data_IF_488977241786
#
_entry.id   IF_488977241786
#
_cell.length_a   1.000
_cell.length_b   1.000
_cell.length_c   1.000
_cell.angle_alpha   90.00
_cell.angle_beta   90.00
_cell.angle_gamma   90.00
#
_symmetry.space_group_name_H-M   'P 1'
#
loop_
_entity.id
_entity.type
_entity.pdbx_description
1 polymer ?
#
# COMPACT_ATOMS: atom_id res chain seq x y z
N UNK A 1 -9.95 25.12 7.26
CA UNK A 1 -8.92 25.00 7.14
C UNK A 1 -8.28 25.57 9.01
N UNK A 2 -9.23 26.39 9.57
CA UNK A 2 -8.72 27.49 10.52
C UNK A 2 -8.04 27.23 12.12
N UNK A 3 -9.91 25.92 11.79
CA UNK A 3 -10.20 25.54 13.25
C UNK A 3 -9.41 23.82 13.50
N UNK A 4 -8.43 23.48 12.83
CA UNK A 4 -7.57 22.43 13.24
C UNK A 4 -6.46 23.32 13.75
N UNK A 5 -5.72 24.21 13.22
CA UNK A 5 -4.28 24.50 13.76
C UNK A 5 -4.85 25.32 15.40
N UNK A 6 -5.87 26.10 15.51
CA UNK A 6 -5.88 26.27 17.01
C UNK A 6 -6.30 25.20 18.39
N UNK A 7 -6.87 24.49 17.89
CA UNK A 7 -6.80 23.22 18.71
C UNK A 7 -5.11 22.30 19.17
N UNK A 8 -4.34 22.36 17.88
CA UNK A 8 -3.21 21.82 18.24
C UNK A 8 -2.15 23.30 19.49
N UNK A 9 -2.04 24.01 19.42
CA UNK A 9 -1.29 24.98 20.71
C UNK A 9 -2.03 24.97 21.94
N UNK A 10 -3.31 24.23 22.37
CA UNK A 10 -3.90 24.16 23.29
C UNK A 10 -3.31 22.51 23.97
N UNK A 11 -2.90 21.06 23.09
CA UNK A 11 -2.26 20.57 23.50
C UNK A 11 -0.97 20.93 24.68
N UNK A 12 -0.97 19.61 25.54
CA UNK A 12 0.47 19.78 26.21
C UNK A 12 1.47 19.04 25.92
N UNK A 13 2.59 19.15 26.70
CA UNK A 13 3.62 18.49 25.70
C UNK A 13 3.65 17.20 25.56
N UNK A 14 2.84 16.58 26.93
CA UNK A 14 3.10 14.92 26.61
C UNK A 14 1.67 14.48 25.98
N UNK A 15 0.79 15.40 25.52
CA UNK A 15 -0.10 15.11 24.37
C UNK A 15 0.36 15.12 23.14
N UNK A 16 1.28 16.25 22.53
CA UNK A 16 2.11 16.13 21.50
C UNK A 16 3.03 15.33 21.47
N UNK A 17 4.24 14.85 22.18
CA UNK A 17 4.98 13.71 21.97
C UNK A 17 4.01 12.31 21.67
N UNK A 18 2.95 12.12 22.63
CA UNK A 18 1.85 11.25 22.40
C UNK A 18 1.55 10.73 20.78
N UNK A 19 1.23 12.19 20.44
CA UNK A 19 0.71 12.22 18.53
C UNK A 19 1.75 11.94 17.48
N UNK A 20 2.86 12.31 17.81
CA UNK A 20 4.12 12.28 17.52
C UNK A 20 4.47 10.84 17.49
N UNK A 21 4.70 9.68 18.19
CA UNK A 21 5.09 8.47 18.20
C UNK A 21 3.96 8.06 17.85
N UNK A 22 2.52 8.10 17.84
CA UNK A 22 1.24 7.44 17.04
C UNK A 22 1.62 7.60 16.05
N UNK A 23 1.91 8.82 15.17
CA UNK A 23 2.37 8.63 13.88
C UNK A 23 3.30 7.98 13.30
N UNK A 24 4.55 7.94 13.79
CA UNK A 24 5.68 6.91 13.84
C UNK A 24 5.37 5.34 13.70
N UNK A 25 4.82 4.99 14.78
CA UNK A 25 4.35 4.06 15.02
C UNK A 25 3.14 3.26 13.57
N UNK A 26 2.63 4.21 13.26
CA UNK A 26 1.60 4.19 12.62
C UNK A 26 1.91 3.86 11.03
N UNK A 27 3.05 4.74 10.34
CA UNK A 27 4.28 4.60 9.55
C UNK A 27 4.70 3.14 9.38
N UNK A 28 5.24 3.03 10.74
CA UNK A 28 6.18 1.37 10.80
C UNK A 28 5.36 0.39 10.38
N UNK A 29 3.93 0.39 10.81
CA UNK A 29 2.61 -0.49 11.14
C UNK A 29 2.50 -0.91 9.59
N UNK A 30 1.89 0.12 8.42
CA UNK A 30 2.10 0.39 7.64
C UNK A 30 3.23 -0.27 6.60
N UNK A 31 4.44 -0.13 6.70
CA UNK A 31 5.59 -0.77 6.06
C UNK A 31 5.29 -2.41 6.32
N UNK A 32 5.32 -2.36 7.82
CA UNK A 32 4.87 -4.43 7.63
C UNK A 32 4.38 -4.62 7.16
N UNK A 33 2.95 -4.33 7.28
CA UNK A 33 1.55 -5.11 6.38
C UNK A 33 1.80 -4.40 4.80
N UNK A 34 2.36 -3.51 4.47
CA UNK A 34 3.15 -3.71 3.17
C UNK A 34 3.75 -4.45 2.40
N UNK A 35 4.80 -5.10 3.47
CA UNK A 35 5.91 -6.11 3.73
C UNK A 35 5.04 -7.47 3.42
N UNK A 36 3.99 -7.85 4.25
CA UNK A 36 3.70 -8.87 4.51
C UNK A 36 2.32 -9.09 2.84
N UNK A 37 1.56 -7.99 2.73
CA UNK A 37 0.62 -8.40 1.42
C UNK A 37 1.97 -8.20 -0.24
N UNK A 38 3.24 -8.14 -0.25
CA UNK A 38 3.98 -8.66 -0.78
C UNK A 38 4.50 -9.95 -0.70
N UNK A 39 4.19 -10.18 0.31
CA UNK A 39 4.84 -11.50 0.56
C UNK A 39 3.50 -12.84 -0.29
N UNK A 40 2.58 -12.19 0.36
CA UNK A 40 0.90 -12.73 0.27
C UNK A 40 0.62 -12.83 -1.46
N UNK A 41 1.23 -11.91 -2.38
CA UNK A 41 0.65 -11.65 -3.78
C UNK A 41 1.77 -12.79 -3.96
N UNK A 42 3.41 -12.39 -4.00
CA UNK A 42 4.20 -13.30 -4.27
C UNK A 42 3.46 -15.14 -3.99
N UNK A 43 2.83 -15.39 -3.12
CA UNK A 43 2.63 -16.79 -2.40
C UNK A 43 1.45 -16.79 -4.22
N UNK A 44 0.77 -16.06 -3.91
CA UNK A 44 -1.15 -16.11 -4.84
C UNK A 44 -0.02 -16.38 -5.79
N UNK A 45 1.24 -15.49 -7.03
CA UNK A 45 1.08 -15.82 -7.72
C UNK A 45 2.17 -17.41 -7.76
N UNK A 46 2.57 -18.05 -6.89
CA UNK A 46 3.01 -19.52 -6.63
C UNK A 46 1.61 -20.10 -6.90
N UNK A 47 0.51 -20.02 -6.19
CA UNK A 47 -0.15 -21.13 -6.26
C UNK A 47 -1.04 -20.93 -7.64
N UNK A 48 -1.11 -20.22 -8.05
CA UNK A 48 -1.78 -19.87 -9.53
C UNK A 48 -1.30 -20.04 -10.67
N UNK A 49 0.13 -20.49 -10.48
CA UNK A 49 1.43 -20.76 -11.49
C UNK A 49 0.80 -22.85 -11.07
N UNK A 50 0.69 -22.88 -10.19
CA UNK A 50 0.54 -24.43 -10.13
C UNK A 50 -1.10 -25.00 -10.14
N UNK A 51 -1.85 -23.98 -10.84
CA UNK A 51 -2.98 -24.84 -11.15
C UNK A 51 -2.79 -25.21 -12.55
N UNK A 52 -3.96 -25.93 -12.95
CA UNK A 52 -3.97 -26.65 -14.46
C UNK A 52 -4.21 -25.46 -15.40
N UNK A 53 -3.01 -25.57 -16.51
CA UNK A 53 -3.27 -24.45 -17.56
C UNK A 53 -4.88 -24.43 -17.95
N UNK A 54 -5.71 -25.30 -17.96
CA UNK A 54 -7.00 -25.20 -18.31
C UNK A 54 -7.55 -24.15 -17.04
N UNK A 55 -7.02 -23.82 -16.40
CA UNK A 55 -7.75 -23.09 -14.62
C UNK A 55 -7.35 -22.43 -14.95
N UNK A 56 -6.00 -21.70 -15.85
CA UNK A 56 -5.46 -20.24 -16.03
C UNK A 56 -5.62 -19.94 -17.26
N UNK A 57 -5.35 -20.56 -18.02
CA UNK A 57 -6.59 -19.34 -19.43
C UNK A 57 -7.62 -18.96 -19.70
N UNK A 58 -8.15 -17.91 -20.31
CA UNK A 58 -9.15 -18.09 -20.21
C UNK A 58 -10.16 -18.88 -21.06
N UNK A 59 -11.32 -19.06 -20.94
CA UNK A 59 -12.36 -20.08 -21.06
C UNK A 59 -12.37 -20.06 -22.89
N UNK A 60 -11.97 -20.48 -23.45
CA UNK A 60 -12.46 -20.71 -24.98
C UNK A 60 -14.07 -21.12 -25.17
N UNK A 61 -15.18 -20.57 -24.85
CA UNK A 61 -16.63 -21.19 -24.63
C UNK A 61 -16.93 -21.31 -26.21
N UNK A 62 -15.96 -20.86 -27.09
CA UNK A 62 -16.79 -20.82 -28.48
C UNK A 62 -16.69 -22.68 -28.55
N UNK A 63 -17.89 -23.44 -28.97
CA UNK A 63 -18.23 -24.20 -29.32
C UNK A 63 -18.51 -25.19 -28.47
N UNK A 64 -18.70 -24.75 -27.20
CA UNK A 64 -18.62 -25.09 -25.95
C UNK A 64 -20.33 -25.29 -25.72
N UNK A 65 -20.86 -26.73 -25.18
CA UNK A 65 -22.08 -26.82 -24.65
C UNK A 65 -22.59 -25.96 -23.26
N UNK A 66 -23.63 -25.74 -22.92
CA UNK A 66 -24.41 -25.02 -21.92
C UNK A 66 -23.97 -25.75 -20.49
N UNK A 67 -23.65 -27.78 -20.68
CA UNK A 67 -23.57 -28.37 -19.75
C UNK A 67 -21.71 -28.48 -19.48
N UNK A 68 -21.32 -28.51 -20.16
CA UNK A 68 -19.51 -28.66 -20.75
C UNK A 68 -19.08 -27.70 -19.66
N UNK A 69 -19.24 -25.88 -20.14
CA UNK A 69 -19.50 -24.94 -19.57
C UNK A 69 -19.75 -24.71 -18.25
N UNK A 70 -20.49 -25.55 -17.55
CA UNK A 70 -21.12 -25.63 -15.78
C UNK A 70 -19.90 -26.51 -15.39
N UNK A 71 -19.65 -27.71 -15.98
CA UNK A 71 -18.70 -28.48 -15.84
C UNK A 71 -17.38 -27.97 -15.66
N UNK A 72 -16.90 -27.03 -16.61
CA UNK A 72 -15.58 -26.52 -16.23
C UNK A 72 -15.48 -25.32 -15.53
N UNK A 73 -16.90 -24.85 -15.17
CA UNK A 73 -16.75 -23.50 -14.15
C UNK A 73 -16.68 -24.29 -12.58
N UNK A 74 -17.57 -25.44 -12.40
CA UNK A 74 -17.22 -26.26 -11.37
C UNK A 74 -15.71 -27.29 -11.02
N UNK A 75 -15.52 -27.56 -12.01
CA UNK A 75 -14.21 -27.75 -11.78
C UNK A 75 -12.73 -26.56 -11.59
N UNK A 76 -12.94 -25.84 -12.47
CA UNK A 76 -12.26 -24.43 -11.66
C UNK A 76 -12.26 -23.76 -10.29
N UNK A 77 -13.56 -23.89 -9.54
CA UNK A 77 -13.89 -23.60 -8.78
C UNK A 77 -13.39 -24.89 -7.87
N UNK A 78 -13.34 -25.22 -7.64
CA UNK A 78 -12.72 -26.87 -7.09
C UNK A 78 -11.42 -26.86 -6.21
N UNK A 79 -11.08 -26.78 -7.98
CA UNK A 79 -9.25 -26.51 -8.08
C UNK A 79 -8.90 -25.18 -7.37
N UNK A 80 -9.51 -24.01 -7.34
CA UNK A 80 -8.97 -23.02 -6.79
C UNK A 80 -9.30 -22.95 -5.08
N UNK A 81 -10.49 -23.44 -4.80
CA UNK A 81 -10.94 -23.87 -3.40
C UNK A 81 -9.33 -25.04 -2.90
N UNK A 82 -9.43 -25.88 -3.42
CA UNK A 82 -7.86 -26.77 -2.79
C UNK A 82 -6.73 -26.46 -3.08
N UNK A 83 -6.28 -25.55 -3.99
CA UNK A 83 -4.96 -25.06 -3.97
C UNK A 83 -5.06 -24.28 -2.44
N UNK A 84 -6.11 -23.63 -2.07
CA UNK A 84 -5.55 -22.10 -0.84
C UNK A 84 -5.38 -20.93 -1.73
N UNK A 85 -5.89 -20.41 -2.60
CA UNK A 85 -6.10 -19.64 -3.52
C UNK A 85 -7.09 -18.15 -2.59
N UNK A 86 -8.22 -18.79 -2.38
CA UNK A 86 -9.31 -18.05 -1.72
C UNK A 86 -9.02 -17.52 -0.42
N UNK A 87 -8.10 -18.66 0.54
CA UNK A 87 -7.90 -17.88 1.94
C UNK A 87 -6.47 -17.30 1.69
N UNK A 88 -5.39 -16.66 0.57
CA UNK A 88 -4.69 -15.86 0.66
C UNK A 88 -4.92 -14.56 -0.17
N UNK A 89 -6.25 -14.67 -0.72
CA UNK A 89 -6.75 -13.78 -1.32
C UNK A 89 -7.77 -13.19 -0.16
N UNK A 90 -8.44 -13.75 0.67
CA UNK A 90 -8.80 -13.20 2.03
C UNK A 90 -8.00 -12.45 2.98
N UNK A 91 -6.79 -13.10 3.35
CA UNK A 91 -5.56 -12.71 3.96
C UNK A 91 -5.00 -11.11 3.54
N UNK A 92 -5.01 -11.06 1.73
CA UNK A 92 -4.75 -9.85 1.17
C UNK A 92 -5.99 -8.91 1.45
N UNK A 93 -7.19 -8.80 1.73
CA UNK A 93 -8.08 -8.24 1.74
C UNK A 93 -8.09 -7.73 2.90
N UNK A 94 -7.93 -8.58 3.89
CA UNK A 94 -7.71 -7.89 5.67
C UNK A 94 -6.48 -7.37 5.98
N UNK A 95 -5.54 -7.75 5.06
CA UNK A 95 -4.19 -6.26 5.25
C UNK A 95 -4.47 -5.19 4.52
N UNK A 96 -5.15 -4.82 2.83
CA UNK A 96 -5.58 -3.59 2.46
C UNK A 96 -6.10 -2.67 3.46
N UNK A 97 -7.52 -3.66 3.80
CA UNK A 97 -8.40 -3.11 5.03
C UNK A 97 -7.87 -2.60 5.98
N UNK A 98 -6.68 -3.16 6.83
CA UNK A 98 -6.08 -2.38 8.00
C UNK A 98 -5.03 -1.27 7.06
N UNK A 99 -4.49 -1.38 6.12
CA UNK A 99 -3.68 -0.58 5.66
C UNK A 99 -4.89 1.07 5.38
N UNK A 100 -5.72 0.62 4.61
CA UNK A 100 -6.39 1.73 4.47
C UNK A 100 -7.16 2.37 5.28
N UNK A 101 -7.17 1.83 6.79
CA UNK A 101 -7.72 2.50 8.35
C UNK A 101 -6.44 3.06 8.63
N UNK A 102 -5.74 2.44 8.64
CA UNK A 102 -3.91 3.19 9.07
C UNK A 102 -3.89 4.44 8.15
N UNK A 103 -3.98 4.35 7.11
CA UNK A 103 -3.55 5.49 6.05
C UNK A 103 -5.01 7.03 6.33
N UNK A 104 -6.11 6.66 6.35
CA UNK A 104 -6.78 7.35 7.19
C UNK A 104 -6.64 8.04 8.63
N UNK A 105 -6.36 7.33 9.61
CA UNK A 105 -6.40 8.05 10.62
C UNK A 105 -4.95 8.96 10.30
N UNK A 106 -3.53 8.41 9.91
CA UNK A 106 -2.57 9.10 9.40
C UNK A 106 -2.54 10.14 8.95
N UNK A 107 -3.81 10.75 7.42
CA UNK A 107 -4.05 11.88 7.07
C UNK A 107 -5.03 12.52 7.89
N UNK A 108 -5.79 12.26 8.68
CA UNK A 108 -6.78 12.99 9.71
C UNK A 108 -5.96 13.29 10.88
N UNK A 109 -4.55 13.11 11.36
CA UNK A 109 -4.12 13.30 12.37
C UNK A 109 -3.21 14.93 12.13
N UNK A 110 -3.29 15.81 12.48
CA UNK A 110 -2.77 17.01 11.95
C UNK A 110 -1.06 16.95 12.33
N UNK A 111 0.13 17.19 11.72
CA UNK A 111 1.14 17.12 11.17
C UNK A 111 1.88 18.32 11.97
N UNK A 112 2.27 17.86 13.54
CA UNK A 112 3.01 18.37 14.73
C UNK A 112 4.26 18.82 14.43
N UNK A 113 4.92 17.63 13.66
CA UNK A 113 6.35 17.67 13.86
C UNK A 113 7.09 17.12 12.44
N UNK A 114 8.21 17.11 11.98
CA UNK A 114 9.25 17.41 10.64
C UNK A 114 9.29 15.47 10.48
N UNK A 115 9.21 15.04 11.62
CA UNK A 115 9.07 13.91 11.59
C UNK A 115 8.03 12.96 10.80
N UNK A 116 6.92 13.13 11.61
CA UNK A 116 5.67 13.00 11.13
C UNK A 116 5.10 13.21 9.50
N UNK A 117 5.67 14.72 8.84
CA UNK A 117 5.61 15.34 7.65
C UNK A 117 6.43 14.55 7.12
N UNK A 118 7.84 13.60 7.34
CA UNK A 118 8.73 12.65 6.44
C UNK A 118 7.45 11.74 6.52
N UNK A 119 7.33 11.19 7.90
CA UNK A 119 6.64 9.48 7.24
C UNK A 119 5.36 9.34 6.42
N UNK A 120 4.24 11.02 6.11
CA UNK A 120 3.42 11.20 5.26
C UNK A 120 3.97 10.96 3.91
N UNK A 121 4.99 11.96 3.76
CA UNK A 121 5.71 12.16 2.25
C UNK A 121 6.16 10.62 1.46
N UNK A 122 6.82 10.16 2.91
CA UNK A 122 7.68 8.52 2.65
C UNK A 122 6.55 7.56 2.03
N UNK A 123 5.29 7.91 2.75
CA UNK A 123 4.39 6.67 2.53
C UNK A 123 3.59 7.44 1.11
N UNK A 124 3.32 8.44 0.77
CA UNK A 124 2.84 9.13 -0.57
C UNK A 124 3.71 8.86 -1.77
N UNK A 125 4.92 8.62 -1.54
CA UNK A 125 5.79 8.10 -2.18
C UNK A 125 6.12 6.46 -2.57
N UNK A 126 5.72 5.39 -1.60
CA UNK A 126 5.84 4.54 -1.24
C UNK A 126 4.15 4.14 -2.59
N UNK A 127 3.21 4.78 -2.43
CA UNK A 127 1.86 4.18 -2.60
C UNK A 127 2.26 4.82 -4.05
N UNK A 128 3.17 5.90 -4.91
CA UNK A 128 2.53 6.31 -6.06
C UNK A 128 3.60 5.55 -6.77
N UNK A 129 4.78 4.22 -6.52
CA UNK A 129 5.01 3.38 -7.11
C UNK A 129 4.86 2.02 -6.71
N UNK A 130 3.54 2.26 -5.68
CA UNK A 130 2.26 0.55 -5.96
C UNK A 130 1.74 0.86 -7.66
N UNK A 131 1.20 2.27 -7.78
CA UNK A 131 0.29 2.53 -8.73
C UNK A 131 0.51 2.76 -10.08
N UNK A 132 2.20 3.60 -10.19
CA UNK A 132 2.69 4.01 -11.16
C UNK A 132 3.18 2.68 -12.25
N UNK A 133 3.22 3.07 -13.32
CA UNK A 133 4.21 2.24 -14.75
C UNK A 133 5.41 3.00 -14.69
N UNK A 134 6.75 2.41 -14.33
CA UNK A 134 7.95 2.73 -13.75
C UNK A 134 8.69 2.65 -15.23
N UNK A 135 8.16 1.54 -16.18
CA UNK A 135 9.19 1.31 -17.50
C UNK A 135 8.79 2.51 -18.44
N UNK A 136 9.63 3.34 -18.71
CA UNK A 136 9.63 4.39 -19.68
C UNK A 136 9.35 4.16 -20.93
N UNK A 137 9.38 2.93 -21.50
CA UNK A 137 8.52 2.14 -22.85
C UNK A 137 7.68 1.31 -22.80
N UNK A 138 7.29 1.61 -21.72
CA UNK A 138 5.34 1.07 -21.38
C UNK A 138 4.39 2.09 -22.01
N UNK A 139 3.56 1.51 -22.66
CA UNK A 139 2.78 2.42 -23.31
C UNK A 139 1.51 3.37 -22.41
N UNK A 140 1.73 2.98 -21.59
CA UNK A 140 0.55 3.42 -20.09
C UNK A 140 1.76 4.72 -19.31
N UNK A 141 3.38 4.39 -19.73
CA UNK A 141 4.17 5.26 -18.75
C UNK A 141 3.76 7.20 -18.73
N UNK A 142 3.63 7.93 -17.56
CA UNK A 142 3.01 9.33 -17.97
C UNK A 142 4.33 9.75 -17.49
N UNK A 143 5.14 10.77 -18.50
CA UNK A 143 6.24 11.57 -18.04
C UNK A 143 5.79 12.32 -16.56
N UNK A 144 4.67 12.96 -16.66
CA UNK A 144 3.89 14.10 -15.87
C UNK A 144 4.09 13.41 -14.52
N UNK A 145 3.56 12.30 -14.03
CA UNK A 145 3.36 11.31 -12.64
C UNK A 145 4.95 11.26 -12.49
N UNK A 146 6.09 10.36 -13.19
CA UNK A 146 6.77 10.27 -12.96
C UNK A 146 8.00 11.23 -12.42
N UNK A 147 7.40 12.51 -13.20
CA UNK A 147 8.59 14.06 -12.55
C UNK A 147 7.48 14.28 -11.38
N UNK A 148 6.46 14.31 -11.11
CA UNK A 148 5.73 14.39 -9.70
C UNK A 148 5.86 13.78 -9.06
N UNK A 149 6.71 12.37 -8.79
CA UNK A 149 7.01 11.64 -7.59
C UNK A 149 8.86 12.10 -7.65
N UNK A 150 9.30 12.51 -8.58
CA UNK A 150 10.83 12.61 -7.94
C UNK A 150 10.90 13.98 -7.33
N UNK A 151 10.00 14.91 -7.44
CA UNK A 151 9.64 16.15 -6.79
C UNK A 151 9.42 16.00 -5.70
N UNK A 152 8.57 14.98 -4.71
CA UNK A 152 7.58 14.15 -3.88
C UNK A 152 8.97 13.68 -3.01
N UNK A 153 10.20 12.94 -3.86
CA UNK A 153 10.78 12.40 -3.59
C UNK A 153 12.07 13.39 -2.94
N UNK A 154 12.51 14.28 -3.60
CA UNK A 154 13.33 15.46 -3.41
C UNK A 154 12.99 16.13 -2.48
N UNK A 155 11.80 16.45 -1.74
CA UNK A 155 11.10 16.99 -0.37
C UNK A 155 11.42 15.48 0.42
N UNK A 156 10.99 14.73 0.22
CA UNK A 156 11.20 13.69 1.85
C UNK A 156 12.92 13.58 1.56
N UNK A 157 13.78 13.93 0.82
CA UNK A 157 15.22 14.02 1.25
C UNK A 157 15.69 15.27 1.67
N UNK A 158 15.06 15.98 1.69
CA UNK A 158 15.37 17.62 2.06
C UNK A 158 14.76 17.47 3.68
N UNK A 159 13.57 16.96 3.88
CA UNK A 159 13.01 16.79 5.25
C UNK A 159 13.83 16.00 6.35
N UNK A 160 14.32 14.69 5.55
CA UNK A 160 15.17 13.95 6.07
C UNK A 160 16.91 14.39 6.49
N UNK A 161 17.01 14.92 5.63
CA UNK A 161 18.13 16.17 5.98
C UNK A 161 18.39 17.38 7.12
N UNK A 162 16.57 17.86 7.08
CA UNK A 162 16.92 18.99 8.14
C UNK A 162 16.01 18.13 9.28
N UNK A 163 15.59 17.01 9.58
CA UNK A 163 15.35 16.05 10.70
C UNK A 163 17.21 15.62 11.19
N UNK A 164 17.71 15.23 10.66
CA UNK A 164 19.33 15.14 10.91
C UNK A 164 20.10 16.07 11.45
N UNK A 165 19.60 17.50 10.87
CA UNK A 165 20.53 18.48 11.23
C UNK A 165 19.97 18.78 12.83
N UNK A 166 18.75 18.90 12.88
CA UNK A 166 17.83 19.58 14.22
C UNK A 166 18.56 18.29 15.36
N UNK A 167 18.76 17.02 15.37
CA UNK A 167 18.96 16.01 16.15
C UNK A 167 20.75 16.37 16.31
N UNK A 168 21.54 16.66 15.39
CA UNK A 168 23.01 17.24 15.96
C UNK A 168 23.01 18.04 16.58
N UNK A 169 22.24 19.41 16.20
CA UNK A 169 22.53 20.59 17.22
C UNK A 169 21.91 20.14 18.27
N UNK A 170 20.79 19.55 18.81
CA UNK A 170 20.69 19.33 20.14
C UNK A 170 21.19 18.05 21.13
N UNK A 171 22.52 17.63 20.20
CA UNK A 171 23.35 16.63 21.16
C UNK A 171 24.48 17.23 21.28
#
# INVERSE_FOLDING_TARGET
MRIAQTQIRELSRADRAEVITNAILLSRRIHELQRRRQALVAHQEQLRAQLPDWAVEPLRLVGMTAEEIRSMVSDMSTAEAESGLEEVERKLDEIDQQIDEMEGLLVTTPSSSLEKIEAVVRLTVTRFHEIMVTDPNDVFYDHGEARLVALIERVRDDLNGLIQRSRSDAS
#
